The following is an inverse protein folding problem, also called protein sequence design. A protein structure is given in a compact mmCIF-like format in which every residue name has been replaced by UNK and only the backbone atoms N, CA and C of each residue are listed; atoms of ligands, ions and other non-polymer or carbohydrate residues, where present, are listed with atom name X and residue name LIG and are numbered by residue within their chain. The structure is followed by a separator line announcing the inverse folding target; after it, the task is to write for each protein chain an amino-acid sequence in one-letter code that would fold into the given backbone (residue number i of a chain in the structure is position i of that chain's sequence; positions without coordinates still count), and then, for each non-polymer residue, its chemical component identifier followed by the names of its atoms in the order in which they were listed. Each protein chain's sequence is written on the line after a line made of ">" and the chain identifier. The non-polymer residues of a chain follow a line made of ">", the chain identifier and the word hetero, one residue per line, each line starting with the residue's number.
data_IF_033185081303
#
_entry.id   IF_033185081303
#
_cell.length_a   1.000
_cell.length_b   1.000
_cell.length_c   1.000
_cell.angle_alpha   90.00
_cell.angle_beta   90.00
_cell.angle_gamma   90.00
#
_symmetry.space_group_name_H-M   'P 1'
#
loop_
_entity.id
_entity.type
_entity.pdbx_description
1 polymer ?
#
# COMPACT_ATOMS: atom_id res chain seq x y z
N UNK A 1 9.47 -14.78 5.75
CA UNK A 1 9.88 -14.01 4.84
C UNK A 1 10.34 -12.93 5.12
N UNK A 2 11.65 -12.22 5.40
CA UNK A 2 12.16 -10.73 5.69
C UNK A 2 12.31 -10.43 3.99
N UNK A 3 11.01 -9.87 3.46
CA UNK A 3 11.17 -8.95 2.26
C UNK A 3 11.63 -7.59 2.55
N UNK A 4 13.11 -7.80 1.80
CA UNK A 4 13.69 -6.84 1.42
C UNK A 4 13.28 -5.33 0.93
N UNK A 5 12.25 -4.62 1.87
CA UNK A 5 11.57 -3.92 1.70
C UNK A 5 12.31 -2.44 1.30
N UNK A 6 11.60 -1.54 0.26
CA UNK A 6 12.77 -0.75 -0.26
C UNK A 6 12.42 0.54 0.98
N UNK A 7 13.48 0.68 1.34
CA UNK A 7 13.35 1.92 2.45
C UNK A 7 13.18 3.58 1.53
N UNK A 8 11.63 3.52 1.66
CA UNK A 8 10.92 4.70 0.96
C UNK A 8 11.60 5.66 1.17
N UNK A 9 11.72 5.93 2.78
CA UNK A 9 12.13 7.12 3.41
C UNK A 9 13.22 7.59 2.61
N UNK A 10 14.47 7.45 1.96
CA UNK A 10 15.27 7.86 1.56
C UNK A 10 15.25 7.84 -0.01
N UNK A 11 14.22 7.55 -0.47
CA UNK A 11 13.91 8.27 -2.12
C UNK A 11 13.72 9.35 -2.40
N UNK A 12 13.64 10.30 -3.43
CA UNK A 12 13.22 11.29 -4.16
C UNK A 12 11.65 10.96 -4.62
N UNK A 13 10.94 12.21 -4.63
CA UNK A 13 9.81 12.30 -5.04
C UNK A 13 9.79 11.23 -6.77
N UNK A 14 10.46 11.60 -7.74
CA UNK A 14 10.65 10.86 -8.40
C UNK A 14 10.62 9.50 -8.60
N UNK A 15 11.81 8.92 -7.74
CA UNK A 15 12.01 7.47 -7.00
C UNK A 15 10.88 6.70 -6.66
N UNK A 16 10.00 7.67 -5.64
CA UNK A 16 8.74 7.03 -5.31
C UNK A 16 7.63 6.80 -6.25
N UNK A 17 7.68 7.48 -7.06
CA UNK A 17 6.45 7.40 -8.09
C UNK A 17 7.15 6.28 -8.66
N UNK A 18 8.06 6.17 -9.52
CA UNK A 18 8.76 4.83 -10.20
C UNK A 18 8.52 3.67 -9.46
N UNK A 19 9.07 3.40 -8.14
CA UNK A 19 8.68 2.55 -7.24
C UNK A 19 7.14 1.71 -7.30
N UNK A 20 6.55 3.33 -7.00
CA UNK A 20 4.64 3.14 -6.92
C UNK A 20 4.51 2.07 -8.26
N UNK A 21 5.01 2.57 -9.69
CA UNK A 21 4.60 2.38 -11.11
C UNK A 21 5.48 0.82 -11.30
N UNK A 22 6.30 0.75 -10.57
CA UNK A 22 6.93 -0.77 -10.87
C UNK A 22 5.97 -1.76 -10.31
N UNK A 23 5.70 -1.41 -8.38
CA UNK A 23 4.96 -1.94 -8.16
C UNK A 23 3.37 -2.11 -8.71
N UNK A 24 2.75 -0.91 -9.34
CA UNK A 24 1.22 -1.22 -9.65
C UNK A 24 1.06 -1.97 -10.67
N UNK A 25 2.21 -2.21 -11.63
CA UNK A 25 2.22 -3.44 -12.86
C UNK A 25 2.10 -4.47 -12.65
N UNK A 26 2.52 -4.94 -11.10
CA UNK A 26 2.45 -6.26 -10.49
C UNK A 26 0.90 -7.19 -10.89
N UNK A 27 0.96 -8.17 -11.34
CA UNK A 27 -0.58 -8.95 -11.28
C UNK A 27 -0.79 -9.32 -9.81
N UNK A 28 -1.75 -9.20 -9.48
CA UNK A 28 -2.52 -9.43 -8.38
C UNK A 28 -3.63 -10.65 -8.04
N UNK A 29 -3.58 -11.85 -7.92
CA UNK A 29 -4.81 -12.65 -7.97
C UNK A 29 -5.37 -12.86 -6.63
N UNK A 30 -4.21 -12.72 -5.56
CA UNK A 30 -5.30 -13.12 -4.11
C UNK A 30 -5.81 -11.90 -3.39
N UNK A 31 -6.62 -11.79 -2.22
CA UNK A 31 -6.70 -10.42 -1.25
C UNK A 31 -5.84 -10.06 -0.74
N UNK A 32 -4.97 -11.15 -0.33
CA UNK A 32 -3.92 -10.82 0.35
C UNK A 32 -2.51 -10.42 -0.43
N UNK A 33 -2.52 -10.30 -1.39
CA UNK A 33 -1.90 -9.33 -2.42
C UNK A 33 -2.04 -8.19 -2.68
N UNK A 34 -3.90 -8.22 -2.26
CA UNK A 34 -4.40 -6.73 -3.17
C UNK A 34 -4.18 -6.17 -2.01
N UNK A 35 -4.50 -6.50 -0.63
CA UNK A 35 -3.75 -5.48 0.95
C UNK A 35 -2.49 -5.41 0.43
N UNK A 36 -1.40 -6.00 0.75
CA UNK A 36 -0.26 -6.17 0.42
C UNK A 36 0.32 -4.24 -0.26
N UNK A 37 -0.33 -4.63 -1.38
CA UNK A 37 -0.21 -3.56 -2.48
C UNK A 37 -0.55 -2.28 -1.88
N UNK A 38 -2.30 -2.15 -1.14
CA UNK A 38 -3.18 -0.84 -0.34
C UNK A 38 -2.03 -0.68 0.73
N UNK A 39 -1.02 -1.61 1.39
CA UNK A 39 -0.46 -1.47 2.31
C UNK A 39 0.97 -0.63 1.63
N UNK A 40 1.47 -0.96 0.35
CA UNK A 40 2.74 -0.12 0.22
C UNK A 40 2.14 0.52 -0.43
N UNK A 41 1.15 1.18 -0.77
CA UNK A 41 0.28 2.12 -1.57
C UNK A 41 0.11 3.42 -0.50
N UNK A 42 -0.20 3.08 0.55
CA UNK A 42 0.12 3.84 1.91
C UNK A 42 1.40 4.58 2.14
N UNK A 43 2.25 3.75 2.54
CA UNK A 43 3.42 3.78 2.22
C UNK A 43 4.10 5.17 1.63
N UNK A 44 4.05 4.71 0.55
CA UNK A 44 4.54 5.49 -0.99
C UNK A 44 4.39 7.38 -0.48
N UNK A 45 2.82 7.02 -0.61
CA UNK A 45 1.61 8.21 -0.57
C UNK A 45 1.91 9.02 0.92
N UNK A 46 2.07 8.28 1.79
CA UNK A 46 3.18 8.84 3.28
C UNK A 46 4.42 10.12 2.78
N UNK A 47 5.28 8.84 2.07
CA UNK A 47 6.14 9.31 2.13
C UNK A 47 6.45 10.67 0.94
N UNK A 48 5.20 10.95 0.19
CA UNK A 48 5.16 12.12 -0.69
C UNK A 48 4.54 12.86 -0.03
N UNK A 49 3.43 12.91 0.89
CA UNK A 49 2.96 13.68 2.24
C UNK A 49 4.29 14.56 2.43
N UNK A 50 4.73 13.66 3.28
CA UNK A 50 5.52 14.14 3.83
C UNK A 50 6.71 15.25 3.50
N UNK A 51 7.34 14.28 2.27
CA UNK A 51 8.31 15.44 1.71
C UNK A 51 8.00 16.51 0.80
N UNK A 52 6.54 16.83 0.07
CA UNK A 52 6.07 17.43 -0.54
C UNK A 52 4.58 18.29 0.06
N UNK A 53 4.54 18.18 1.66
CA UNK A 53 3.75 19.05 2.07
C UNK A 53 2.17 18.83 1.60
N UNK A 54 2.21 17.71 0.66
CA UNK A 54 0.94 17.75 -0.16
C UNK A 54 -0.31 16.88 0.62
N UNK A 55 -1.24 17.67 0.43
CA UNK A 55 -2.21 17.46 1.51
C UNK A 55 -3.47 15.73 0.94
N UNK A 56 -3.03 15.87 -0.79
CA UNK A 56 -3.75 15.23 -1.61
C UNK A 56 -2.88 13.48 -1.34
N UNK A 57 -1.46 13.67 -1.46
CA UNK A 57 -1.21 12.41 -0.71
C UNK A 57 -1.65 12.02 0.40
N UNK A 58 -1.66 12.67 1.37
CA UNK A 58 -2.02 12.27 2.57
C UNK A 58 -3.42 11.95 2.41
N UNK A 59 -4.37 11.81 1.71
CA UNK A 59 -5.76 11.71 1.99
C UNK A 59 -5.67 10.15 1.15
N UNK A 60 -4.46 10.35 -0.30
CA UNK A 60 -4.49 8.97 -0.99
C UNK A 60 -4.16 8.09 0.04
N UNK A 61 -3.12 8.12 0.99
CA UNK A 61 -2.37 7.80 1.88
C UNK A 61 -3.73 6.82 2.80
N UNK A 62 -4.03 8.07 3.25
CA UNK A 62 -5.56 7.55 4.27
C UNK A 62 -6.38 6.62 3.76
N UNK A 63 -7.15 6.77 2.79
CA UNK A 63 -7.80 5.26 1.85
C UNK A 63 -7.08 4.29 1.48
N UNK A 64 -5.72 4.12 0.99
CA UNK A 64 -5.31 2.81 0.57
C UNK A 64 -5.39 2.13 1.87
N UNK A 65 -4.86 2.70 3.27
CA UNK A 65 -5.47 2.08 4.50
C UNK A 65 -6.44 1.51 4.71
N UNK A 66 -7.17 2.54 4.39
CA UNK A 66 -8.61 2.18 4.62
C UNK A 66 -9.05 0.55 3.85
N UNK A 67 -8.72 1.00 2.23
CA UNK A 67 -9.10 -0.38 1.32
C UNK A 67 -8.13 -1.94 2.01
N UNK A 68 -6.67 -1.36 2.24
CA UNK A 68 -6.00 -2.58 2.86
C UNK A 68 -6.95 -3.65 4.16
N UNK A 69 -7.27 -2.46 5.02
CA UNK A 69 -8.38 -3.24 6.14
C UNK A 69 -9.77 -3.28 5.60
N UNK A 70 -9.99 -2.96 5.11
CA UNK A 70 -11.19 -3.91 4.28
C UNK A 70 -10.93 -5.25 3.38
N UNK A 71 -10.00 -5.41 2.63
CA UNK A 71 -9.41 -6.66 2.17
C UNK A 71 -9.21 -7.80 3.36
N UNK A 72 -8.42 -7.40 3.95
CA UNK A 72 -8.03 -7.94 5.34
C UNK A 72 -9.28 -8.46 5.90
N UNK A 73 -10.04 -7.66 6.49
CA UNK A 73 -11.11 -8.35 6.89
C UNK A 73 -12.06 -8.74 6.23
N UNK A 74 -12.38 -8.60 5.38
CA UNK A 74 -13.18 -9.84 3.91
C UNK A 74 -12.81 -11.43 3.92
N UNK A 75 -11.15 -11.10 4.14
CA UNK A 75 -10.11 -12.80 3.81
C UNK A 75 -10.44 -13.02 5.72
N UNK A 76 -10.34 -12.54 6.69
CA UNK A 76 -11.26 -13.31 7.86
C UNK A 76 -12.47 -13.53 7.97
N UNK A 77 -13.24 -12.88 7.55
CA UNK A 77 -14.71 -13.12 7.40
C UNK A 77 -14.74 -15.04 6.67
N UNK A 78 -14.00 -14.78 5.73
CA UNK A 78 -14.22 -16.15 4.44
C UNK A 78 -13.66 -17.06 5.10
N UNK A 79 -12.73 -17.25 6.05
CA UNK A 79 -12.09 -18.13 6.79
C UNK A 79 -12.64 -18.62 8.14
N UNK A 80 -13.36 -17.66 8.55
CA UNK A 80 -14.15 -17.78 10.02
C UNK A 80 -15.27 -18.47 9.98
N UNK A 81 -15.83 -18.87 8.47
CA UNK A 81 -17.27 -19.22 8.38
C UNK A 81 -17.52 -20.64 9.15
N UNK A 82 -17.06 -21.04 9.35
CA UNK A 82 -17.26 -22.40 10.15
C UNK A 82 -17.70 -22.22 11.71
N UNK A 83 -18.80 -21.84 12.19
CA UNK A 83 -19.52 -22.52 13.62
C UNK A 83 -21.37 -22.65 13.52
#
# INVERSE_FOLDING_TARGET
>A
MSENRPDLSTLTGPQLVRAFLAEFDKPRTTPAERAAFFDFKARVFTAIAERDANPDAARAAARARVARDRLLAQTDTVNGGEA
#
